data_IF_325042604058
#
_entry.id   IF_325042604058
#
_cell.length_a   1.000
_cell.length_b   1.000
_cell.length_c   1.000
_cell.angle_alpha   90.00
_cell.angle_beta   90.00
_cell.angle_gamma   90.00
#
_symmetry.space_group_name_H-M   'P 1'
#
loop_
_entity.id
_entity.type
_entity.pdbx_description
1 polymer ?
#
# COMPACT_ATOMS: atom_id res chain seq x y z
N UNK A 1 -1.93 -18.39 -10.64
CA UNK A 1 -3.35 -18.17 -10.39
C UNK A 1 -4.01 -18.24 -11.09
N UNK A 2 -3.79 -17.19 -12.29
CA UNK A 2 -4.95 -16.63 -13.08
C UNK A 2 -5.47 -18.24 -13.93
N UNK A 3 -5.21 -19.19 -14.00
CA UNK A 3 -6.21 -20.54 -14.58
C UNK A 3 -7.04 -20.87 -13.31
N UNK A 4 -6.88 -19.71 -11.98
CA UNK A 4 -8.24 -20.34 -11.05
C UNK A 4 -9.05 -19.39 -11.24
N UNK A 5 -9.05 -18.70 -11.86
CA UNK A 5 -9.72 -17.39 -12.09
C UNK A 5 -9.85 -16.60 -13.64
N UNK A 6 -10.68 -17.62 -14.11
CA UNK A 6 -10.98 -17.70 -15.75
C UNK A 6 -12.06 -16.95 -16.38
N UNK A 7 -13.18 -16.08 -15.28
CA UNK A 7 -13.99 -15.37 -15.63
C UNK A 7 -14.83 -14.73 -14.44
N UNK A 8 -15.08 -13.64 -14.85
CA UNK A 8 -15.61 -12.23 -14.04
C UNK A 8 -14.65 -11.23 -13.40
N UNK A 9 -13.79 -11.32 -14.59
CA UNK A 9 -12.30 -10.47 -14.38
C UNK A 9 -11.57 -10.49 -13.06
N UNK A 10 -11.69 -11.59 -12.49
CA UNK A 10 -11.35 -11.64 -11.05
C UNK A 10 -9.38 -11.79 -11.52
N UNK A 11 -8.71 -11.84 -12.26
CA UNK A 11 -7.30 -11.81 -11.94
C UNK A 11 -7.11 -10.65 -11.82
N UNK A 12 -8.23 -9.59 -12.50
CA UNK A 12 -7.92 -8.12 -11.93
C UNK A 12 -8.36 -7.90 -10.58
N UNK A 13 -9.75 -8.27 -10.29
CA UNK A 13 -10.38 -8.07 -8.98
C UNK A 13 -9.80 -8.35 -7.86
N UNK A 14 -9.10 -9.98 -7.71
CA UNK A 14 -8.78 -10.32 -6.93
C UNK A 14 -7.14 -10.61 -6.92
N UNK A 15 -7.01 -10.99 -8.16
CA UNK A 15 -5.55 -11.64 -8.42
C UNK A 15 -4.69 -10.91 -8.40
N UNK A 16 -4.68 -9.23 -8.70
CA UNK A 16 -3.50 -8.40 -8.64
C UNK A 16 -3.41 -8.06 -6.99
N UNK A 17 -4.64 -7.39 -6.02
CA UNK A 17 -4.12 -7.41 -4.65
C UNK A 17 -4.14 -8.72 -4.07
N UNK A 18 -3.97 -9.84 -4.60
CA UNK A 18 -3.56 -11.13 -3.59
C UNK A 18 -1.78 -11.09 -4.11
N UNK A 19 -1.44 -10.45 -5.47
CA UNK A 19 -0.02 -10.02 -6.04
C UNK A 19 0.83 -9.39 -5.52
N UNK A 20 0.14 -8.30 -4.85
CA UNK A 20 0.49 -6.92 -4.19
C UNK A 20 0.85 -7.28 -2.55
N UNK A 21 -0.37 -8.14 -2.15
CA UNK A 21 0.26 -8.76 -0.27
C UNK A 21 1.14 -9.14 -0.48
N UNK A 22 1.72 -10.18 -1.74
CA UNK A 22 2.52 -11.64 -1.86
C UNK A 22 3.89 -10.55 -1.82
N UNK A 23 3.86 -9.56 -3.01
CA UNK A 23 5.06 -8.40 -3.04
C UNK A 23 5.39 -7.92 -1.76
N UNK A 24 4.33 -7.28 -0.67
CA UNK A 24 4.98 -6.65 0.03
C UNK A 24 5.89 -7.60 1.18
N UNK A 25 4.73 -9.11 1.84
CA UNK A 25 5.05 -9.75 2.32
C UNK A 25 6.66 -10.47 1.84
N UNK A 26 6.87 -10.90 0.65
CA UNK A 26 8.55 -11.48 0.36
C UNK A 26 9.13 -10.11 0.57
N UNK A 27 9.48 -8.74 0.71
CA UNK A 27 10.34 -7.72 0.88
C UNK A 27 10.42 -8.02 1.90
N UNK A 28 9.25 -7.89 3.03
CA UNK A 28 9.26 -7.83 4.53
C UNK A 28 10.36 -9.44 4.76
N UNK A 29 9.75 -10.18 4.31
CA UNK A 29 10.49 -11.68 4.88
C UNK A 29 11.33 -12.02 4.48
N UNK A 30 11.96 -11.22 3.08
CA UNK A 30 13.30 -11.20 2.47
C UNK A 30 14.53 -10.57 3.00
N UNK A 31 14.39 -9.72 4.40
CA UNK A 31 14.99 -8.05 4.59
C UNK A 31 15.43 -7.37 4.00
N UNK A 32 14.86 -7.22 2.75
CA UNK A 32 14.67 -6.21 1.74
C UNK A 32 14.92 -4.80 2.09
N UNK A 33 14.21 -4.35 2.87
CA UNK A 33 14.45 -2.97 3.67
C UNK A 33 15.14 -2.91 4.83
N UNK A 34 15.80 -4.21 5.57
CA UNK A 34 16.85 -4.05 6.13
C UNK A 34 18.23 -4.28 5.66
N UNK A 35 18.24 -4.94 4.57
CA UNK A 35 19.36 -4.70 3.64
C UNK A 35 19.79 -3.45 2.90
N UNK A 36 18.36 -2.80 2.81
CA UNK A 36 18.68 -1.39 1.02
C UNK A 36 17.72 -0.09 2.40
N UNK A 37 18.52 0.41 3.25
CA UNK A 37 17.51 1.13 3.83
C UNK A 37 17.19 2.40 3.20
N UNK A 38 17.69 2.70 2.06
CA UNK A 38 17.36 3.97 1.50
C UNK A 38 16.90 3.72 0.23
N UNK A 39 16.25 2.58 0.54
CA UNK A 39 14.84 2.11 -0.86
C UNK A 39 13.65 2.13 -0.82
N UNK A 40 13.19 3.47 -1.24
CA UNK A 40 12.09 3.88 -1.50
C UNK A 40 11.17 2.86 -2.43
N UNK A 41 10.12 2.78 -2.10
CA UNK A 41 8.88 1.60 -2.59
C UNK A 41 7.55 2.32 -2.76
N UNK A 42 6.76 2.15 -3.50
CA UNK A 42 5.04 2.60 -3.40
C UNK A 42 4.49 1.33 -3.80
N UNK A 43 3.62 0.42 -3.71
CA UNK A 43 2.90 -0.46 -3.57
C UNK A 43 1.38 0.09 -4.17
N UNK A 44 0.96 -0.38 -5.59
CA UNK A 44 -0.29 -0.33 -5.68
C UNK A 44 -1.65 -0.47 -5.02
N UNK A 45 -2.70 -0.21 -5.40
CA UNK A 45 -4.07 -0.29 -5.30
C UNK A 45 -4.28 -0.26 -3.78
N UNK A 46 -3.39 0.70 -2.96
CA UNK A 46 -3.72 0.59 -1.73
C UNK A 46 -2.69 -0.50 -0.65
N UNK A 47 -1.92 -0.97 -1.59
CA UNK A 47 -0.99 -2.27 -1.17
C UNK A 47 -1.88 -3.37 -1.12
N UNK A 48 -3.12 -4.02 -2.00
CA UNK A 48 -3.77 -4.72 -2.33
C UNK A 48 -4.57 -5.20 -0.70
N UNK A 49 -4.44 -6.29 -0.57
CA UNK A 49 -5.17 -7.16 0.95
C UNK A 49 -3.97 -7.03 1.85
N UNK A 50 -2.82 -6.93 1.97
CA UNK A 50 -1.86 -6.53 2.65
C UNK A 50 -1.98 -5.59 4.23
N UNK A 51 -2.96 -4.74 3.93
CA UNK A 51 -3.24 -3.61 5.22
C UNK A 51 -4.21 -4.48 5.82
N UNK A 52 -5.68 -5.07 5.14
CA UNK A 52 -6.66 -5.87 5.77
C UNK A 52 -6.10 -7.19 6.83
N UNK A 53 -4.98 -7.87 6.37
CA UNK A 53 -4.54 -9.03 6.55
C UNK A 53 -2.84 -8.77 7.52
N UNK A 54 -2.93 -7.56 7.94
CA UNK A 54 -1.57 -7.44 8.59
C UNK A 54 -1.31 -8.10 10.00
N UNK A 55 -2.65 -7.67 10.73
CA UNK A 55 -2.93 -8.67 12.09
C UNK A 55 -2.67 -10.55 11.76
N UNK A 56 -2.80 -10.86 11.15
CA UNK A 56 -2.72 -12.23 10.63
C UNK A 56 -1.24 -12.84 10.05
N UNK A 57 -1.04 -11.51 9.27
CA UNK A 57 0.94 -11.73 8.97
C UNK A 57 1.57 -11.54 10.07
N UNK A 58 1.48 -10.95 11.24
CA UNK A 58 1.99 -10.92 12.40
C UNK A 58 1.83 -12.03 13.26
N UNK A 59 0.81 -12.29 13.43
CA UNK A 59 0.19 -13.70 13.91
C UNK A 59 0.98 -14.65 14.01
N UNK A 60 1.14 -15.25 12.67
CA UNK A 60 1.86 -16.06 11.86
C UNK A 60 3.56 -16.03 11.94
N UNK A 61 3.94 -14.94 11.92
CA UNK A 61 5.51 -14.35 12.54
C UNK A 61 5.64 -14.77 14.22
N UNK A 62 4.67 -14.22 15.09
CA UNK A 62 4.85 -14.80 16.06
C UNK A 62 5.00 -16.27 16.69
N UNK A 63 3.96 -17.05 15.96
CA UNK A 63 3.26 -18.10 16.13
C UNK A 63 4.32 -19.54 15.69
N UNK A 64 4.91 -18.90 14.42
CA UNK A 64 5.82 -19.94 13.88
C UNK A 64 6.80 -19.11 12.93
N UNK A 65 7.89 -18.67 13.89
CA UNK A 65 8.64 -18.10 13.70
C UNK A 65 9.85 -19.10 13.16
N UNK A 66 10.01 -19.95 12.94
CA UNK A 66 10.40 -21.02 11.90
C UNK A 66 10.15 -21.37 10.85
N UNK A 67 9.34 -20.61 10.66
CA UNK A 67 9.08 -21.00 9.19
C UNK A 67 8.59 -19.33 8.19
N UNK A 68 8.43 -18.17 9.39
CA UNK A 68 8.35 -17.06 8.61
C UNK A 68 9.59 -15.89 9.38
N UNK A 69 10.20 -16.41 10.39
CA UNK A 69 11.86 -15.53 10.85
C UNK A 69 12.79 -15.75 10.36
N UNK A 70 12.63 -16.38 9.12
CA UNK A 70 14.10 -17.15 8.84
C UNK A 70 14.90 -15.98 8.37
N UNK A 71 15.10 -15.21 7.18
CA UNK A 71 16.00 -14.47 6.49
C UNK A 71 15.61 -13.05 7.41
N UNK A 72 14.54 -12.03 8.23
CA UNK A 72 14.28 -11.30 8.79
C UNK A 72 13.66 -11.30 10.07
N UNK A 73 14.27 -10.77 11.25
CA UNK A 73 13.64 -11.18 12.38
C UNK A 73 13.37 -10.22 12.78
N UNK A 74 12.81 -8.77 11.70
CA UNK A 74 12.10 -7.52 12.55
C UNK A 74 10.48 -8.22 12.11
N UNK A 75 9.19 -7.89 12.84
CA UNK A 75 8.26 -8.10 13.18
C UNK A 75 7.43 -7.12 12.16
N UNK A 76 6.71 -8.00 11.23
CA UNK A 76 6.06 -7.49 9.57
C UNK A 76 5.16 -5.99 10.27
N UNK A 77 4.87 -5.48 11.28
CA UNK A 77 3.96 -4.24 11.57
C UNK A 77 5.23 -3.29 11.84
N UNK A 78 5.83 -3.59 12.21
CA UNK A 78 7.01 -2.64 12.33
C UNK A 78 7.58 -1.50 10.66
N UNK A 79 7.21 -2.62 9.49
CA UNK A 79 7.14 -1.82 8.57
C UNK A 79 6.17 -1.13 7.68
N UNK A 80 5.09 -0.93 8.86
CA UNK A 80 4.13 0.34 8.22
C UNK A 80 4.62 1.54 8.27
N UNK A 81 4.15 2.12 7.47
CA UNK A 81 5.10 3.69 7.17
C UNK A 81 6.64 3.67 6.49
N UNK A 82 6.94 2.06 6.57
CA UNK A 82 8.39 2.29 5.88
C UNK A 82 8.31 2.26 4.09
N UNK A 83 7.40 2.18 3.66
CA UNK A 83 7.06 2.38 2.10
C UNK A 83 5.66 2.75 1.78
N UNK A 84 5.75 3.26 0.77
CA UNK A 84 4.44 3.95 -0.06
C UNK A 84 3.32 2.96 -0.24
N UNK A 85 2.21 3.73 -0.34
CA UNK A 85 0.37 2.70 -1.08
C UNK A 85 0.15 4.41 -1.67
N UNK A 86 -0.25 3.52 -2.62
CA UNK A 86 -1.57 4.97 -3.20
C UNK A 86 -2.43 4.56 -2.55
N UNK A 87 -3.92 5.64 -3.03
CA UNK A 87 -4.94 6.25 -2.56
C UNK A 87 -6.18 5.59 -3.45
N UNK A 88 -5.68 4.22 -4.60
CA UNK A 88 -6.54 3.75 -5.21
C UNK A 88 -7.28 2.45 -4.63
N UNK A 89 -8.20 2.74 -3.88
CA UNK A 89 -8.96 1.58 -3.43
C UNK A 89 -10.40 2.10 -3.82
N UNK A 90 -10.80 3.01 -4.50
CA UNK A 90 -12.37 3.26 -4.55
C UNK A 90 -13.46 3.36 -3.67
N UNK A 91 -12.66 3.39 -2.46
CA UNK A 91 -13.80 3.60 -1.31
C UNK A 91 -13.82 4.19 0.31
N UNK A 92 -14.30 5.13 0.57
CA UNK A 92 -13.93 6.10 1.93
C UNK A 92 -13.45 5.66 2.87
N UNK A 93 -14.07 4.26 3.07
CA UNK A 93 -13.78 3.74 4.44
C UNK A 93 -12.38 2.77 4.46
N UNK A 94 -12.22 2.32 3.31
CA UNK A 94 -10.62 1.36 2.53
C UNK A 94 -9.69 2.84 3.15
N UNK A 95 -10.05 3.92 1.98
CA UNK A 95 -9.07 5.08 2.33
C UNK A 95 -8.90 5.51 3.97
N UNK A 96 -9.90 5.56 4.04
CA UNK A 96 -9.93 5.83 5.81
C UNK A 96 -8.95 4.79 6.52
N UNK A 97 -9.19 3.68 6.46
CA UNK A 97 -8.65 2.54 7.20
C UNK A 97 -6.98 2.55 6.69
N UNK A 98 -6.93 2.65 5.50
CA UNK A 98 -5.11 3.10 5.03
C UNK A 98 -4.51 4.46 5.69
N UNK A 99 -5.12 5.32 5.89
CA UNK A 99 -4.57 6.58 6.37
C UNK A 99 -4.53 6.95 8.13
N UNK A 100 -5.23 5.24 8.55
CA UNK A 100 -5.50 4.99 10.36
C UNK A 100 -4.54 4.16 10.49
N UNK A 101 -3.76 3.38 9.73
CA UNK A 101 -3.03 2.39 9.58
C UNK A 101 -1.80 2.59 9.56
N UNK A 102 -1.37 3.78 8.77
CA UNK A 102 0.14 3.68 7.78
C UNK A 102 0.14 5.00 7.91
N UNK A 103 -0.46 5.87 8.41
CA UNK A 103 -0.42 7.43 8.46
C UNK A 103 -0.60 8.44 7.10
N UNK A 104 -0.76 9.72 7.22
CA UNK A 104 -1.19 10.52 5.80
C UNK A 104 -0.08 10.80 5.13
N UNK A 105 1.42 10.31 5.40
CA UNK A 105 2.89 10.81 4.93
C UNK A 105 3.17 9.58 4.20
N UNK A 106 2.43 8.47 3.89
CA UNK A 106 2.86 7.13 3.76
C UNK A 106 1.74 6.73 2.18
N UNK A 107 1.02 7.87 1.97
CA UNK A 107 -0.09 7.48 1.21
C UNK A 107 0.16 8.58 -0.54
N UNK A 108 0.14 7.79 -1.29
CA UNK A 108 0.33 8.98 -2.46
C UNK A 108 -0.49 8.46 -3.70
N UNK A 109 -1.39 9.69 -4.68
CA UNK A 109 -2.45 9.52 -5.06
C UNK A 109 -2.14 8.56 -6.31
N UNK A 110 -3.14 7.11 -6.76
CA UNK A 110 -2.99 6.79 -7.34
C UNK A 110 -4.12 6.44 -8.89
N UNK A 111 -4.23 6.58 -9.63
CA UNK A 111 -4.97 6.55 -10.75
C UNK A 111 -5.36 5.62 -11.36
N UNK A 112 -4.45 4.65 -11.86
CA UNK A 112 -4.46 3.30 -12.43
C UNK A 112 -4.54 4.13 -14.12
N UNK A 113 -4.18 4.90 -14.60
CA UNK A 113 -4.40 5.26 -15.80
C UNK A 113 -3.49 4.62 -16.65
N UNK A 114 -4.15 3.86 -18.10
CA UNK A 114 -4.76 3.67 -18.21
C UNK A 114 -6.45 3.09 -18.32
N UNK A 115 -6.00 2.32 -17.33
CA UNK A 115 -6.80 1.32 -17.40
C UNK A 115 -7.84 1.25 -16.77
N UNK A 116 -9.39 0.86 -17.27
CA UNK A 116 -10.80 0.49 -17.44
C UNK A 116 -10.58 0.50 -15.58
N UNK A 117 -10.23 0.24 -14.77
CA UNK A 117 -10.45 0.45 -12.99
C UNK A 117 -10.00 1.35 -12.62
N UNK A 118 -9.79 2.12 -13.24
CA UNK A 118 -8.64 3.50 -12.74
C UNK A 118 -9.80 4.72 -12.61
N UNK A 119 -9.48 5.34 -11.59
CA UNK A 119 -9.83 6.59 -11.31
C UNK A 119 -9.97 7.33 -12.22
N UNK A 120 -11.29 8.18 -12.95
CA UNK A 120 -11.74 9.24 -14.19
C UNK A 120 -11.54 10.33 -13.77
N UNK A 121 -11.30 10.47 -12.14
CA UNK A 121 -10.98 11.66 -11.79
C UNK A 121 -10.15 11.70 -10.51
N UNK A 122 -8.71 11.17 -10.60
CA UNK A 122 -7.79 11.42 -9.58
C UNK A 122 -7.96 12.25 -8.91
N UNK A 123 -8.05 11.95 -7.45
CA UNK A 123 -8.19 12.45 -6.58
C UNK A 123 -9.41 12.75 -5.48
N UNK A 124 -10.24 12.91 -6.53
CA UNK A 124 -11.90 13.03 -6.08
C UNK A 124 -12.05 12.64 -4.40
N UNK A 125 -11.51 10.98 -4.60
CA UNK A 125 -11.89 10.13 -3.39
C UNK A 125 -11.23 11.10 -2.33
N UNK A 126 -9.72 10.63 -2.12
CA UNK A 126 -9.50 12.05 -1.44
C UNK A 126 -9.87 13.56 -0.96
N UNK A 127 -10.11 13.98 -1.88
CA UNK A 127 -11.19 15.44 -1.79
C UNK A 127 -12.14 14.95 -1.04
N UNK A 128 -12.99 14.17 -1.24
CA UNK A 128 -14.53 13.61 -0.83
C UNK A 128 -14.21 13.64 0.81
N UNK A 129 -12.96 12.92 1.09
CA UNK A 129 -13.14 12.41 2.32
C UNK A 129 -13.02 12.96 3.44
N UNK A 130 -14.31 13.63 4.12
CA UNK A 130 -14.26 14.77 5.37
C UNK A 130 -13.12 14.06 6.85
N UNK A 131 -13.15 13.52 7.23
CA UNK A 131 -12.79 13.09 8.36
C UNK A 131 -10.91 13.75 8.21
N UNK A 132 -10.64 14.01 6.50
CA UNK A 132 -8.86 14.22 6.18
C UNK A 132 -8.48 15.91 6.49
N UNK A 133 -8.23 16.10 7.48
CA UNK A 133 -7.52 17.58 7.52
C UNK A 133 -6.96 18.09 6.18
N UNK A 134 -7.36 19.32 6.04
CA UNK A 134 -6.30 20.21 4.92
C UNK A 134 -5.37 19.72 4.09
N UNK A 135 -4.46 19.35 5.47
CA UNK A 135 -2.60 18.79 5.17
C UNK A 135 -2.83 17.76 4.69
N UNK A 136 -3.39 17.03 5.89
CA UNK A 136 -3.46 15.55 4.87
C UNK A 136 -4.16 15.31 3.75
N UNK A 137 -4.77 15.96 3.42
CA UNK A 137 -5.27 15.95 1.65
C UNK A 137 -4.22 16.49 0.75
N UNK A 138 -3.35 17.76 0.96
CA UNK A 138 -2.33 18.14 0.34
C UNK A 138 -1.12 17.31 0.04
N UNK A 139 -0.42 16.12 1.65
CA UNK A 139 0.04 15.38 1.63
C UNK A 139 -0.06 13.93 0.90
N UNK A 140 -1.26 13.82 0.93
CA UNK A 140 -2.22 12.42 -0.23
C UNK A 140 -2.24 13.21 -1.88
N UNK A 141 -2.64 14.40 -2.09
CA UNK A 141 -2.41 14.77 -3.60
C UNK A 141 -1.67 15.17 -4.16
N UNK A 142 -0.42 15.48 -3.70
CA UNK A 142 0.70 15.58 -4.10
C UNK A 142 2.01 15.66 -3.64
N UNK A 143 2.31 15.99 -2.03
CA UNK A 143 3.34 15.98 -1.15
C UNK A 143 3.95 15.08 -1.23
N UNK A 144 3.61 13.86 -0.51
CA UNK A 144 4.22 12.40 -0.90
C UNK A 144 4.76 12.24 -1.93
N UNK A 145 3.79 12.27 -2.95
CA UNK A 145 4.45 11.99 -4.10
C UNK A 145 5.78 12.70 -4.54
N UNK A 146 5.60 14.07 -4.17
CA UNK A 146 7.04 15.04 -4.45
C UNK A 146 8.25 14.45 -3.24
N UNK A 147 7.81 14.52 -2.35
CA UNK A 147 8.60 13.58 -1.54
C UNK A 147 9.44 11.73 -2.10
N UNK A 148 8.44 11.34 -2.59
CA UNK A 148 8.99 9.66 -3.06
C UNK A 148 9.83 10.20 -4.03
N UNK A 149 9.40 11.26 -5.21
CA UNK A 149 10.08 11.04 -6.14
C UNK A 149 11.50 12.34 -5.90
N UNK A 150 11.73 13.14 -4.78
CA UNK A 150 12.67 13.52 -4.72
C UNK A 150 12.84 15.03 -5.13
N UNK A 151 11.15 15.19 -5.57
CA UNK A 151 11.01 16.45 -6.27
C UNK A 151 11.15 17.92 -5.29
N UNK A 152 11.92 18.93 -5.71
CA UNK A 152 12.14 19.92 -4.69
C UNK A 152 11.13 20.82 -5.11
N UNK A 153 10.52 21.19 -3.43
CA UNK A 153 9.53 21.72 -3.53
C UNK A 153 9.72 23.55 -3.47
N UNK A 154 10.08 23.73 -4.66
CA UNK A 154 10.28 25.73 -4.91
C UNK A 154 9.12 26.43 -4.07
N UNK A 155 9.33 26.85 -2.97
CA UNK A 155 8.44 27.91 -2.31
C UNK A 155 8.49 29.17 -2.63
#
# INVERSE_FOLDING_TARGET
GKEKMPKYWLPWLVGMPAETSLAICSMIFGGVFEKFKNLKVCFSHGGGSFPFTIGRIEHGFNVRPDLVAIDNKVNPRDYLGKFYLDSLVHDDMALKYLVDLVGDERIVLGSDYPFPLGEHEPGKLIESLSSLSAESREKLLWKNAAEFLGIKQSI
#
